data_IF_562279277730
#
_entry.id   IF_562279277730
#
_cell.length_a   1.000
_cell.length_b   1.000
_cell.length_c   1.000
_cell.angle_alpha   90.00
_cell.angle_beta   90.00
_cell.angle_gamma   90.00
#
_symmetry.space_group_name_H-M   'P 1'
#
loop_
_entity.id
_entity.type
_entity.pdbx_description
1 polymer ?
#
# COMPACT_ATOMS: atom_id res chain seq x y z
N UNK A 1 5.96 -1.84 -2.12
CA UNK A 1 5.54 -0.61 -2.21
C UNK A 1 6.84 0.46 -2.43
N UNK A 2 7.74 0.21 -1.56
CA UNK A 2 8.89 1.44 -2.27
C UNK A 2 9.44 1.31 -3.40
N UNK A 3 9.06 0.32 -4.11
CA UNK A 3 9.28 -0.27 -5.46
C UNK A 3 8.36 0.50 -6.42
N UNK A 4 7.31 0.65 -5.83
CA UNK A 4 6.26 1.67 -6.45
C UNK A 4 6.52 2.97 -6.54
N UNK A 5 6.85 3.63 -6.03
CA UNK A 5 7.43 4.87 -5.52
C UNK A 5 7.18 5.14 -4.29
N UNK A 6 6.33 4.58 -3.07
CA UNK A 6 5.89 4.85 -2.09
C UNK A 6 7.31 5.10 -1.08
N UNK A 7 7.52 6.30 -0.35
CA UNK A 7 8.13 6.74 0.65
C UNK A 7 7.85 5.94 2.43
N UNK A 8 8.42 5.74 3.14
CA UNK A 8 8.00 5.59 4.69
C UNK A 8 8.50 4.02 4.90
N UNK A 9 8.14 3.35 5.42
CA UNK A 9 6.83 3.73 6.47
C UNK A 9 7.37 4.64 7.47
N UNK A 10 6.50 5.53 7.90
CA UNK A 10 6.68 6.23 8.89
C UNK A 10 5.54 6.03 10.34
N UNK A 11 6.13 6.33 11.09
CA UNK A 11 5.11 5.79 12.54
C UNK A 11 4.44 7.30 12.79
N UNK A 12 2.94 7.33 12.87
CA UNK A 12 1.55 8.39 13.40
C UNK A 12 1.28 7.44 14.93
N UNK A 13 0.38 8.12 15.35
CA UNK A 13 0.42 7.97 17.03
C UNK A 13 -0.18 6.69 17.21
N UNK A 14 -1.10 5.89 16.54
CA UNK A 14 -1.32 5.07 16.50
C UNK A 14 -1.23 3.75 15.15
N UNK A 15 -1.10 4.32 14.02
CA UNK A 15 -1.01 3.46 12.59
C UNK A 15 0.37 3.81 11.97
N UNK A 16 0.92 3.01 11.51
CA UNK A 16 1.93 3.49 10.34
C UNK A 16 1.33 4.05 8.77
N UNK A 17 2.05 4.90 8.35
CA UNK A 17 1.88 4.61 7.01
C UNK A 17 2.79 5.65 5.77
N UNK A 18 2.44 5.49 4.51
CA UNK A 18 3.38 5.85 3.55
C UNK A 18 2.91 6.81 2.73
N UNK A 19 3.82 7.26 1.76
CA UNK A 19 3.55 8.58 1.34
C UNK A 19 3.82 8.41 -0.43
N UNK A 20 2.69 8.45 -0.77
CA UNK A 20 3.05 8.58 -2.68
C UNK A 20 2.30 10.26 -2.98
N UNK A 21 3.17 10.78 -3.42
CA UNK A 21 3.23 12.70 -3.94
C UNK A 21 2.20 13.02 -2.48
N UNK A 22 0.96 13.93 -2.37
CA UNK A 22 0.17 14.27 -1.57
C UNK A 22 -0.69 12.71 -0.71
N UNK A 23 -0.82 12.03 -1.58
CA UNK A 23 -1.59 10.64 -1.27
C UNK A 23 -0.52 9.80 0.30
N UNK A 24 -2.00 9.41 1.09
CA UNK A 24 -1.62 8.57 2.26
C UNK A 24 -2.14 7.45 2.47
N UNK A 25 -1.23 6.27 2.41
CA UNK A 25 -1.72 4.91 2.59
C UNK A 25 -0.92 4.51 4.12
N UNK A 26 -2.48 4.39 4.44
CA UNK A 26 -2.53 3.77 6.10
C UNK A 26 -2.21 2.24 6.23
N UNK A 27 -1.07 1.37 6.68
CA UNK A 27 -0.60 0.45 6.99
C UNK A 27 -1.00 0.03 8.50
N UNK A 28 -2.39 -0.83 8.20
CA UNK A 28 -2.99 -1.63 9.14
C UNK A 28 -1.95 -2.66 10.20
N UNK A 29 -1.71 -2.10 11.38
CA UNK A 29 -0.94 -2.78 12.47
C UNK A 29 -1.31 -3.95 12.88
N UNK A 30 -1.99 -4.87 11.69
CA UNK A 30 -1.45 -6.25 12.02
C UNK A 30 -0.43 -7.07 11.69
N UNK A 31 -0.21 -8.42 12.60
CA UNK A 31 0.79 -9.47 11.54
C UNK A 31 -0.31 -10.17 10.50
N UNK A 32 -1.40 -10.68 10.45
CA UNK A 32 -1.89 -10.79 9.30
C UNK A 32 -2.87 -10.43 8.76
N UNK A 33 -3.13 -10.49 7.39
CA UNK A 33 -4.31 -9.63 7.21
C UNK A 33 -5.34 -10.71 5.88
N UNK A 34 -6.32 -10.69 6.14
CA UNK A 34 -7.56 -11.58 5.81
C UNK A 34 -7.63 -11.53 3.69
N UNK A 35 -7.65 -12.14 3.49
CA UNK A 35 -8.13 -11.81 2.11
C UNK A 35 -8.88 -11.22 1.44
N UNK A 36 -9.55 -10.99 1.98
CA UNK A 36 -11.05 -9.40 1.58
C UNK A 36 -9.35 -8.28 1.76
N UNK A 37 -9.26 -8.05 3.12
CA UNK A 37 -8.73 -6.77 3.46
C UNK A 37 -7.28 -6.73 2.31
N UNK A 38 -6.36 -7.75 2.31
CA UNK A 38 -5.67 -7.59 1.52
C UNK A 38 -6.20 -7.11 -0.17
N UNK A 39 -7.26 -7.40 -0.95
CA UNK A 39 -7.93 -7.03 -2.02
C UNK A 39 -8.12 -5.67 -2.06
N UNK A 40 -8.74 -4.99 -0.65
CA UNK A 40 -9.08 -4.19 -0.51
C UNK A 40 -7.61 -2.88 -0.70
N UNK A 41 -6.63 -3.38 0.15
CA UNK A 41 -5.86 -2.45 0.17
C UNK A 41 -4.81 -2.49 -1.24
N UNK A 42 -5.24 -3.52 -2.15
CA UNK A 42 -4.24 -3.38 -3.32
C UNK A 42 -4.94 -2.50 -3.76
N UNK A 43 -6.69 -2.55 -4.14
CA UNK A 43 -7.37 -1.72 -4.68
C UNK A 43 -6.99 0.22 -4.52
N UNK A 44 -7.04 0.07 -2.84
CA UNK A 44 -6.37 1.63 -3.04
C UNK A 44 -4.90 1.55 -3.25
N UNK A 45 -4.16 1.28 -3.18
CA UNK A 45 -2.98 1.24 -3.90
C UNK A 45 -2.80 1.83 -5.35
N UNK A 46 -3.81 1.22 -6.21
CA UNK A 46 -3.97 1.27 -7.85
C UNK A 46 -4.35 2.71 -8.09
N UNK A 47 -5.44 2.69 -7.23
CA UNK A 47 -6.11 4.06 -7.12
C UNK A 47 -5.35 5.14 -6.80
N UNK A 48 -4.49 5.31 -5.94
CA UNK A 48 -3.79 6.20 -5.47
C UNK A 48 -2.49 6.10 -6.82
N UNK A 49 -1.92 5.22 -7.24
CA UNK A 49 -0.66 5.00 -8.61
C UNK A 49 -1.63 5.69 -10.14
N UNK A 50 -3.23 5.45 -9.71
CA UNK A 50 -3.62 5.61 -10.94
C UNK A 50 -3.83 4.85 -12.14
N UNK A 51 -3.15 3.95 -11.80
CA UNK A 51 -3.20 2.94 -12.83
C UNK A 51 -3.29 0.88 -12.11
N UNK A 52 -3.49 0.57 -13.08
CA UNK A 52 -3.50 -1.18 -12.20
C UNK A 52 -1.99 -2.10 -11.78
N UNK A 53 -2.07 -2.70 -10.81
CA UNK A 53 -0.94 -3.38 -10.89
C UNK A 53 -0.82 -5.11 -11.70
N UNK A 54 -0.29 -5.03 -12.38
CA UNK A 54 -0.31 -6.51 -13.17
C UNK A 54 -0.20 -7.59 -12.48
N UNK A 55 -0.47 -8.72 -12.53
CA UNK A 55 -0.01 -10.26 -11.68
C UNK A 55 1.64 -10.16 -11.66
N UNK A 56 2.25 -10.32 -13.16
CA UNK A 56 3.73 -9.91 -13.49
C UNK A 56 4.79 -8.89 -12.71
N UNK A 57 4.20 -7.57 -12.84
CA UNK A 57 4.77 -6.56 -11.89
C UNK A 57 4.81 -6.82 -10.27
N UNK A 58 3.43 -7.50 -9.65
CA UNK A 58 3.14 -7.88 -8.55
C UNK A 58 4.62 -8.98 -7.88
N UNK A 59 4.37 -9.76 -8.69
CA UNK A 59 5.46 -10.74 -8.11
C UNK A 59 6.36 -10.54 -8.02
N UNK A 60 6.90 -9.25 -9.04
CA UNK A 60 8.58 -8.56 -8.93
C UNK A 60 8.70 -7.63 -8.32
N UNK A 61 7.80 -7.27 -6.94
CA UNK A 61 7.73 -5.92 -6.20
C UNK A 61 8.45 -6.13 -5.31
#
# INVERSE_FOLDING_TARGET
MRQLGFDGPFSGSRHQFMVFDDNRLTIPSNDEYSVPQLRMMIREIEEIIARPISLDEWVTL
#
